data_IF_927003850937
#
_entry.id   IF_927003850937
#
_cell.length_a   1.000
_cell.length_b   1.000
_cell.length_c   1.000
_cell.angle_alpha   90.00
_cell.angle_beta   90.00
_cell.angle_gamma   90.00
#
_symmetry.space_group_name_H-M   'P 1'
#
loop_
_entity.id
_entity.type
_entity.pdbx_description
1 polymer ?
#
# COMPACT_ATOMS: atom_id res chain seq x y z
N UNK A 1 1.66 13.35 11.78
CA UNK A 1 1.90 11.94 11.06
C UNK A 1 3.48 12.00 10.46
N UNK A 2 3.78 10.81 10.74
CA UNK A 2 5.37 10.76 10.41
C UNK A 2 5.44 9.45 9.17
N UNK A 3 5.55 10.01 7.78
CA UNK A 3 4.95 8.89 6.76
C UNK A 3 6.29 8.03 7.34
N UNK A 4 7.41 7.97 7.64
CA UNK A 4 8.86 7.60 7.65
C UNK A 4 8.25 6.09 8.51
N UNK A 5 7.63 6.71 9.79
CA UNK A 5 7.33 5.33 10.47
C UNK A 5 5.99 4.68 9.87
N UNK A 6 5.51 5.14 8.77
CA UNK A 6 4.51 4.44 8.66
C UNK A 6 4.47 3.42 7.11
N UNK A 7 5.46 4.23 6.87
CA UNK A 7 6.22 3.15 4.91
C UNK A 7 7.70 3.48 5.52
N UNK A 8 8.42 2.44 6.30
CA UNK A 8 9.84 2.50 6.32
C UNK A 8 10.59 1.86 5.23
N UNK A 9 11.27 1.89 4.65
CA UNK A 9 11.98 1.53 3.28
C UNK A 9 12.25 0.07 3.73
N UNK A 10 11.88 -1.13 4.68
CA UNK A 10 12.25 -2.91 4.53
C UNK A 10 10.69 -2.87 3.97
N UNK A 11 10.04 -2.42 3.90
CA UNK A 11 8.72 -2.62 3.60
C UNK A 11 8.23 -1.84 2.03
N UNK A 12 9.14 -1.47 1.48
CA UNK A 12 8.64 -0.76 0.17
C UNK A 12 9.73 -2.09 -1.08
N UNK A 13 8.77 -2.69 -1.98
CA UNK A 13 9.39 -4.10 -2.94
C UNK A 13 9.29 -3.31 -4.22
N UNK A 14 10.15 -3.69 -5.19
CA UNK A 14 10.02 -3.76 -6.48
C UNK A 14 10.77 -4.99 -7.18
N UNK A 15 10.32 -5.23 -8.69
CA UNK A 15 10.12 -6.20 -9.98
C UNK A 15 9.43 -7.34 -8.51
N UNK A 16 8.31 -7.12 -8.17
CA UNK A 16 7.33 -8.32 -7.42
C UNK A 16 6.55 -8.80 -9.05
N UNK A 17 7.21 -10.30 -9.06
CA UNK A 17 6.60 -11.21 -9.43
C UNK A 17 5.04 -11.56 -8.55
N UNK A 18 3.76 -10.85 -9.30
CA UNK A 18 2.40 -11.30 -8.49
C UNK A 18 1.46 -12.03 -9.77
N UNK A 19 1.24 -12.90 -9.76
CA UNK A 19 0.45 -13.88 -10.59
C UNK A 19 -1.30 -13.75 -10.37
N UNK A 20 -1.75 -12.73 -9.11
CA UNK A 20 -3.02 -13.40 -9.17
C UNK A 20 -3.55 -11.53 -7.44
N UNK A 21 -4.79 -10.89 -7.72
CA UNK A 21 -4.99 -10.21 -6.57
C UNK A 21 -4.61 -10.95 -5.42
N UNK A 22 -5.02 -12.38 -5.43
CA UNK A 22 -4.53 -13.01 -3.79
C UNK A 22 -3.19 -13.10 -3.73
N UNK A 23 -2.34 -13.52 -4.22
CA UNK A 23 -1.28 -13.68 -4.66
C UNK A 23 0.10 -12.21 -4.07
N UNK A 24 -0.69 -11.59 -4.82
CA UNK A 24 -0.53 -10.04 -4.20
C UNK A 24 -0.93 -9.92 -3.37
N UNK A 25 -1.91 -9.92 -2.24
CA UNK A 25 -2.33 -10.13 -1.07
C UNK A 25 -1.30 -10.67 -0.13
N UNK A 26 -1.02 -12.09 -0.16
CA UNK A 26 0.27 -12.93 0.44
C UNK A 26 1.49 -12.04 0.48
N UNK A 27 1.63 -11.60 -0.58
CA UNK A 27 3.24 -10.50 -0.48
C UNK A 27 3.34 -9.55 0.16
N UNK A 28 2.46 -8.74 0.09
CA UNK A 28 1.75 -7.59 0.72
C UNK A 28 1.93 -7.90 2.18
N UNK A 29 1.52 -9.52 2.87
CA UNK A 29 1.17 -9.38 4.18
C UNK A 29 2.24 -10.32 4.77
N UNK A 30 3.08 -10.55 3.95
CA UNK A 30 4.26 -11.02 4.17
C UNK A 30 5.53 -9.97 4.21
N UNK A 31 4.94 -8.75 3.97
CA UNK A 31 5.79 -7.38 3.76
C UNK A 31 5.79 -6.82 5.19
N UNK A 32 4.08 -6.47 5.21
CA UNK A 32 3.64 -6.11 6.76
C UNK A 32 4.07 -6.93 8.17
N UNK A 33 3.99 -8.09 7.61
CA UNK A 33 4.48 -9.13 8.88
C UNK A 33 5.55 -8.91 9.79
N UNK A 34 6.77 -9.07 8.54
CA UNK A 34 8.09 -8.78 8.85
C UNK A 34 8.35 -7.96 9.95
N UNK A 35 7.92 -7.17 9.58
CA UNK A 35 8.10 -6.00 10.62
C UNK A 35 8.23 -5.83 11.80
N UNK A 36 8.72 -5.40 12.72
CA UNK A 36 8.92 -5.26 13.83
C UNK A 36 7.99 -4.32 14.58
N UNK A 37 7.53 -3.78 13.87
CA UNK A 37 5.99 -2.96 14.15
C UNK A 37 4.75 -3.33 14.25
N UNK A 38 4.59 -4.35 13.37
CA UNK A 38 3.85 -5.41 13.22
C UNK A 38 2.99 -6.38 14.29
N UNK A 39 3.92 -6.91 14.21
CA UNK A 39 4.07 -7.83 15.26
C UNK A 39 2.74 -9.03 15.06
N UNK A 40 2.35 -9.10 14.00
CA UNK A 40 1.00 -10.25 13.58
C UNK A 40 1.75 -11.15 12.82
N UNK A 41 0.96 -12.32 12.30
CA UNK A 41 1.66 -13.73 11.72
C UNK A 41 0.68 -12.96 10.54
N UNK A 42 2.06 -13.30 8.84
CA UNK A 42 1.38 -12.69 8.18
C UNK A 42 -0.23 -13.13 7.43
N UNK A 43 -0.73 -14.67 7.86
CA UNK A 43 -2.15 -15.05 7.47
C UNK A 43 -2.86 -14.36 8.55
N UNK A 44 -2.57 -13.94 9.38
CA UNK A 44 -3.88 -12.61 10.28
C UNK A 44 -3.92 -11.71 9.68
N UNK A 45 -2.90 -11.07 8.48
CA UNK A 45 -2.97 -9.87 7.93
C UNK A 45 -3.49 -10.01 6.28
N UNK A 46 -3.30 -11.04 5.91
CA UNK A 46 -4.04 -11.73 4.81
C UNK A 46 -5.53 -11.65 4.92
N UNK A 47 -5.72 -12.04 6.07
CA UNK A 47 -7.33 -12.44 6.51
C UNK A 47 -8.10 -11.01 6.33
N UNK A 48 -7.31 -10.04 7.07
CA UNK A 48 -8.33 -8.77 6.85
C UNK A 48 -8.01 -8.00 6.04
N UNK A 49 -7.14 -7.99 4.56
CA UNK A 49 -7.20 -7.38 3.79
C UNK A 49 -7.66 -8.31 3.18
N UNK A 50 -8.31 -9.58 2.67
CA UNK A 50 -9.12 -10.10 1.91
C UNK A 50 -10.59 -10.07 2.50
N UNK A 51 -10.93 -9.93 3.33
CA UNK A 51 -12.15 -9.41 4.38
C UNK A 51 -12.76 -8.42 3.93
N UNK A 52 -11.74 -7.13 3.59
CA UNK A 52 -12.50 -5.84 3.52
C UNK A 52 -12.89 -5.92 1.97
N UNK A 53 -11.83 -6.23 0.89
CA UNK A 53 -11.65 -6.61 -0.75
C UNK A 53 -12.69 -7.00 -0.57
N UNK A 54 -13.61 -8.40 -0.01
CA UNK A 54 -14.71 -8.87 -0.40
C UNK A 54 -15.97 -7.91 -0.45
N UNK A 55 -15.60 -6.74 0.19
CA UNK A 55 -16.49 -5.57 0.12
C UNK A 55 -16.96 -4.55 -0.36
N UNK A 56 -16.25 -4.79 -1.65
CA UNK A 56 -15.83 -4.04 -2.71
C UNK A 56 -14.61 -3.16 -2.92
N UNK A 57 -13.93 -3.60 -4.31
CA UNK A 57 -12.50 -3.03 -4.78
C UNK A 57 -11.98 -1.84 -3.93
N UNK A 58 -11.12 -2.19 -3.59
CA UNK A 58 -9.94 -0.94 -3.04
C UNK A 58 -9.04 -0.52 -4.45
N UNK A 59 -9.55 -0.77 -5.53
CA UNK A 59 -8.95 -0.77 -6.59
C UNK A 59 -9.21 0.66 -6.93
N UNK A 60 -8.21 1.72 -7.63
CA UNK A 60 -8.47 3.00 -8.09
C UNK A 60 -8.32 3.23 -9.32
N UNK A 61 -7.92 4.56 -9.84
CA UNK A 61 -7.52 4.11 -11.01
C UNK A 61 -6.45 4.50 -11.83
N UNK A 62 -6.14 3.98 -12.77
CA UNK A 62 -5.13 4.10 -13.63
C UNK A 62 -3.72 2.99 -12.89
N UNK A 63 -4.08 2.11 -12.51
CA UNK A 63 -3.28 0.71 -12.31
C UNK A 63 -3.15 0.63 -11.10
N UNK A 64 -3.58 1.47 -9.72
CA UNK A 64 -3.50 1.89 -8.34
C UNK A 64 -4.42 0.82 -7.40
N UNK A 65 -3.85 0.38 -6.62
CA UNK A 65 -4.51 -0.06 -5.46
C UNK A 65 -4.41 0.14 -4.36
N UNK A 66 -5.25 0.31 -3.20
CA UNK A 66 -4.80 0.62 -1.83
C UNK A 66 -5.36 -0.79 -0.56
N UNK A 67 -5.23 -1.39 -0.68
CA UNK A 67 -5.64 -2.98 0.07
C UNK A 67 -5.47 -2.36 1.63
N UNK A 68 -6.44 -2.64 2.30
CA UNK A 68 -6.56 -2.01 4.00
C UNK A 68 -7.09 -3.48 4.41
N UNK A 69 -6.99 -3.06 5.54
CA UNK A 69 -7.54 -3.52 6.71
C UNK A 69 -7.61 -3.55 7.98
N UNK A 70 -7.88 -3.78 8.89
CA UNK A 70 -7.83 -3.71 10.82
C UNK A 70 -7.27 -4.97 11.04
N UNK A 71 -6.25 -4.25 12.36
CA UNK A 71 -5.63 -5.68 12.96
C UNK A 71 -5.41 -5.50 14.34
N UNK A 72 -6.20 -6.16 14.80
CA UNK A 72 -6.35 -6.37 16.52
C UNK A 72 -4.69 -6.48 16.92
N UNK A 73 -4.61 -5.41 17.87
CA UNK A 73 -3.20 -6.24 18.74
C UNK A 73 -2.39 -5.36 18.11
N UNK A 74 -1.92 -4.34 16.69
CA UNK A 74 -1.44 -3.31 16.24
C UNK A 74 -1.68 -2.14 16.58
N UNK A 75 -0.53 -1.50 17.43
CA UNK A 75 -0.71 -0.06 17.92
C UNK A 75 -0.42 1.37 17.21
N UNK A 76 -0.55 0.56 15.89
CA UNK A 76 -0.24 2.40 15.07
C UNK A 76 -0.25 1.73 13.20
N UNK A 77 -0.76 2.43 12.66
CA UNK A 77 -1.09 1.88 11.48
C UNK A 77 0.30 2.06 10.65
N UNK A 78 0.58 0.86 9.69
CA UNK A 78 1.60 0.44 9.01
C UNK A 78 1.49 0.10 7.61
N UNK A 79 2.24 0.25 6.90
CA UNK A 79 2.11 0.25 4.66
C UNK A 79 3.05 -0.11 4.67
N UNK A 80 2.63 -1.08 3.89
CA UNK A 80 3.69 -1.59 2.24
C UNK A 80 3.90 -1.21 1.34
N UNK A 81 4.63 -0.83 0.16
CA UNK A 81 4.22 -1.02 -1.39
C UNK A 81 4.89 -1.80 -2.35
N UNK A 82 4.61 -2.31 -2.94
CA UNK A 82 4.43 -2.79 -4.20
C UNK A 82 4.70 -2.66 -5.71
N UNK A 83 5.61 -2.54 -6.16
CA UNK A 83 5.52 -2.26 -7.76
C UNK A 83 5.70 -3.81 -8.50
N UNK A 84 4.81 -4.17 -9.21
CA UNK A 84 4.73 -5.00 -10.15
C UNK A 84 5.14 -5.07 -11.03
N UNK A 85 6.42 -6.01 -11.61
CA UNK A 85 6.45 -6.53 -13.08
C UNK A 85 5.69 -6.36 -14.12
N UNK A 86 4.40 -7.25 -13.84
CA UNK A 86 3.29 -7.40 -14.52
C UNK A 86 2.36 -6.83 -13.94
N UNK A 87 1.54 -5.92 -14.99
CA UNK A 87 -0.38 -5.75 -14.25
C UNK A 87 -0.99 -6.81 -13.88
N UNK A 88 -2.02 -6.74 -12.91
CA UNK A 88 -2.96 -8.34 -12.41
C UNK A 88 -4.16 -7.54 -12.58
N UNK A 89 -4.95 -8.49 -13.05
CA UNK A 89 -6.08 -8.47 -12.72
C UNK A 89 -6.90 -8.00 -11.37
N UNK A 90 -7.25 -7.09 -11.03
CA UNK A 90 -7.82 -6.55 -9.50
C UNK A 90 -9.16 -6.23 -9.12
N UNK A 91 -9.90 -6.78 -10.15
CA UNK A 91 -11.48 -6.36 -10.54
C UNK A 91 -11.63 -4.59 -10.38
N UNK A 92 -10.60 -3.95 -10.38
CA UNK A 92 -10.71 -2.51 -10.05
C UNK A 92 -11.87 -1.72 -10.60
N UNK A 93 -12.31 -1.02 -10.17
CA UNK A 93 -13.38 0.03 -10.65
C UNK A 93 -13.60 0.68 -12.06
N UNK A 94 -12.07 1.04 -12.93
CA UNK A 94 -12.05 1.54 -14.05
C UNK A 94 -11.77 0.04 -14.92
N UNK A 95 -11.91 -1.31 -14.74
CA UNK A 95 -11.26 -2.21 -15.39
C UNK A 95 -10.04 -2.23 -15.77
N UNK A 96 -9.50 -1.57 -15.44
CA UNK A 96 -7.78 -1.46 -15.39
C UNK A 96 -6.91 -2.34 -14.68
N UNK A 97 -5.89 -3.00 -15.13
CA UNK A 97 -5.29 -4.00 -14.39
C UNK A 97 -3.86 -3.05 -13.66
N UNK A 98 -3.55 -3.47 -12.36
CA UNK A 98 -2.95 -2.96 -11.39
C UNK A 98 -1.20 -3.55 -11.08
N UNK A 99 -0.53 -2.66 -11.22
CA UNK A 99 0.91 -2.31 -11.25
C UNK A 99 1.32 -1.35 -10.25
N UNK A 100 0.60 -1.16 -9.22
CA UNK A 100 1.22 -0.32 -8.15
C UNK A 100 0.10 -0.41 -6.88
N UNK A 101 0.48 -1.14 -5.62
CA UNK A 101 0.01 -1.44 -4.60
C UNK A 101 0.46 -1.00 -3.18
N UNK A 102 -0.31 -0.24 -2.44
CA UNK A 102 0.25 0.31 -1.21
C UNK A 102 -1.15 0.12 -0.14
N UNK A 103 -0.54 -0.99 0.44
CA UNK A 103 -1.17 -2.02 1.57
C UNK A 103 -1.10 -1.15 2.98
N UNK A 104 -2.36 -1.07 3.73
CA UNK A 104 -2.31 0.01 4.66
C UNK A 104 -2.90 -0.96 5.44
N UNK A 105 -2.58 -1.39 6.90
CA UNK A 105 -3.02 -1.68 8.15
C UNK A 105 -3.34 -0.62 9.47
N UNK A 106 -4.43 -0.92 10.13
CA UNK A 106 -5.23 0.38 10.84
C UNK A 106 -5.30 -0.74 12.29
N UNK A 107 -4.98 -0.09 13.71
CA UNK A 107 -5.35 -0.56 14.86
C UNK A 107 -6.62 -0.49 14.57
N UNK A 108 -7.39 -1.08 15.51
CA UNK A 108 -8.24 -1.15 16.14
C UNK A 108 -9.06 -0.12 16.93
N UNK A 109 -10.62 0.82 15.95
CA UNK A 109 -10.70 1.95 16.93
C UNK A 109 -9.43 3.08 16.38
N UNK A 110 -9.01 3.16 15.65
CA UNK A 110 -8.10 3.88 14.98
C UNK A 110 -8.76 4.92 13.44
N UNK A 111 -8.49 6.25 13.48
CA UNK A 111 -9.22 6.82 12.88
C UNK A 111 -8.41 6.82 11.18
N UNK A 112 -8.80 6.31 10.98
CA UNK A 112 -8.03 5.79 9.42
C UNK A 112 -8.11 6.48 8.10
N UNK A 113 -9.14 7.13 8.15
CA UNK A 113 -9.78 8.15 7.12
C UNK A 113 -8.92 9.09 6.70
N UNK A 114 -8.10 9.56 7.43
CA UNK A 114 -6.75 10.79 7.04
C UNK A 114 -5.54 9.85 6.44
N UNK A 115 -5.56 8.75 6.86
CA UNK A 115 -4.60 8.37 5.97
C UNK A 115 -4.42 7.36 4.83
N UNK A 116 -5.89 6.84 4.50
CA UNK A 116 -6.78 6.58 3.44
C UNK A 116 -6.37 7.76 2.46
N UNK A 117 -7.03 9.34 2.93
CA UNK A 117 -6.92 10.48 2.01
C UNK A 117 -5.42 10.92 1.91
N UNK A 118 -4.51 10.60 2.40
CA UNK A 118 -2.97 11.15 2.19
C UNK A 118 -2.74 9.80 1.33
N UNK A 119 -2.63 8.79 1.69
CA UNK A 119 -2.67 7.36 0.06
C UNK A 119 -3.22 7.83 -1.37
N UNK A 120 -4.32 7.89 -1.23
CA UNK A 120 -4.84 8.41 -2.21
C UNK A 120 -4.69 9.26 -3.34
N UNK A 121 -4.52 10.34 -2.23
CA UNK A 121 -3.94 12.05 -2.78
C UNK A 121 -2.26 11.52 -3.56
N UNK A 122 -1.63 11.04 -2.99
CA UNK A 122 0.01 10.72 -3.11
C UNK A 122 0.08 10.07 -4.36
N UNK A 123 -1.18 8.69 -4.64
CA UNK A 123 -0.67 7.56 -5.63
C UNK A 123 -1.40 8.28 -6.80
N UNK A 124 -2.58 9.07 -6.51
CA UNK A 124 -3.07 9.71 -7.91
C UNK A 124 -2.40 10.76 -8.54
N UNK A 125 -1.08 11.34 -8.22
CA UNK A 125 -0.62 12.55 -8.67
C UNK A 125 0.12 11.45 -9.84
N UNK A 126 -0.10 11.98 -10.74
CA UNK A 126 0.36 11.23 -12.62
C UNK A 126 1.90 11.25 -12.23
N UNK A 127 2.32 12.49 -12.09
CA UNK A 127 3.72 12.10 -12.17
C UNK A 127 4.58 11.10 -11.39
N UNK A 128 4.33 11.04 -10.23
CA UNK A 128 4.55 9.99 -9.25
C UNK A 128 4.54 8.44 -9.50
N UNK A 129 3.17 8.65 -10.32
CA UNK A 129 2.93 7.39 -10.98
C UNK A 129 4.23 6.73 -12.07
N UNK A 130 4.22 7.66 -13.09
CA UNK A 130 5.00 7.77 -14.04
C UNK A 130 6.75 7.36 -14.20
N UNK A 131 6.88 7.94 -12.52
CA UNK A 131 8.25 7.76 -11.88
C UNK A 131 8.47 6.64 -11.60
N UNK A 132 7.28 6.10 -10.43
CA UNK A 132 7.41 4.67 -10.04
C UNK A 132 7.82 3.75 -11.09
N UNK A 133 7.00 4.10 -12.09
CA UNK A 133 6.71 2.70 -13.55
C UNK A 133 8.11 2.91 -13.74
N UNK A 134 8.86 4.01 -13.96
CA UNK A 134 10.16 3.61 -14.61
C UNK A 134 11.42 3.69 -13.64
N UNK A 135 11.10 3.70 -12.25
CA UNK A 135 11.90 3.07 -10.97
C UNK A 135 12.07 1.52 -11.43
N UNK A 136 13.59 1.41 -11.17
CA UNK A 136 13.74 -0.21 -10.71
C UNK A 136 14.42 -0.93 -9.67
N UNK A 137 14.52 -0.13 -8.19
CA UNK A 137 15.13 -0.47 -6.94
C UNK A 137 14.11 0.56 -6.02
N UNK A 138 14.11 -0.60 -5.30
CA UNK A 138 13.10 -0.49 -3.89
C UNK A 138 13.73 0.59 -3.18
N UNK A 139 14.35 1.60 -3.27
CA UNK A 139 15.55 2.74 -2.23
C UNK A 139 14.81 3.53 -2.75
N UNK A 140 14.82 3.61 -4.51
CA UNK A 140 14.57 5.39 -4.91
C UNK A 140 12.93 5.51 -4.70
N UNK A 141 12.23 4.39 -5.20
CA UNK A 141 10.51 4.05 -4.89
C UNK A 141 10.61 4.82 -3.53
N UNK A 142 11.07 4.30 -2.34
CA UNK A 142 10.73 4.63 -1.09
C UNK A 142 10.57 6.12 -1.04
N UNK A 143 12.07 6.60 -1.50
CA UNK A 143 12.38 8.00 -1.47
C UNK A 143 11.26 8.84 -2.01
N UNK A 144 10.69 8.25 -3.11
CA UNK A 144 9.74 9.37 -4.08
C UNK A 144 8.41 9.19 -3.35
N UNK A 145 8.21 8.11 -2.69
CA UNK A 145 6.65 7.93 -2.19
C UNK A 145 7.09 8.50 -0.93
N UNK A 146 7.88 8.81 -0.02
CA UNK A 146 7.92 9.80 1.17
C UNK A 146 8.19 10.94 0.91
N UNK A 147 9.13 11.65 -0.14
CA UNK A 147 8.85 13.27 -0.60
C UNK A 147 7.52 13.38 -0.82
N UNK A 148 6.75 12.43 -1.91
CA UNK A 148 5.12 13.24 -2.65
C UNK A 148 4.63 13.24 -1.07
N UNK A 149 4.36 12.28 -0.60
CA UNK A 149 3.93 12.10 1.06
C UNK A 149 4.37 13.60 1.88
N UNK A 150 5.41 13.96 1.86
CA UNK A 150 6.00 14.85 3.06
C UNK A 150 5.20 16.28 2.40
N UNK A 151 5.41 16.03 1.29
CA UNK A 151 5.22 17.42 0.36
C UNK A 151 3.52 17.68 0.60
N UNK A 152 2.81 16.87 0.51
CA UNK A 152 1.69 16.60 0.60
C UNK A 152 0.77 17.34 1.82
N UNK A 153 1.54 16.63 3.28
CA UNK A 153 1.37 17.17 3.90
C UNK A 153 1.80 18.42 4.46
N UNK A 154 2.56 19.33 4.14
CA UNK A 154 2.69 20.71 4.16
C UNK A 154 2.14 21.40 3.62
N UNK A 155 1.34 21.15 2.66
CA UNK A 155 0.64 21.68 2.00
C UNK A 155 -0.85 21.71 2.70
N UNK A 156 -1.09 21.21 3.44
CA UNK A 156 -2.44 20.79 4.48
C UNK A 156 -2.74 22.11 5.49
N UNK A 157 -3.39 22.67 5.79
CA UNK A 157 -3.72 23.46 7.35
C UNK A 157 -3.29 22.94 8.03
#
# INVERSE_FOLDING_TARGET
>A
MDVNQLLPPDRVACNVDARSRKHLFEILSELLGNSDSAGMPPNEIFSGLADREQLGSTGLNNGIAIPHGRASGLKQPCAAFAKLIEPIDYDAPDGKPVDLALAVLFPDGDESIGILALTAEVLSDPQLQSDLRECNNSRSLHEMLIATASAWQERQP
#
